data_IF_641439924655
#
_entry.id   IF_641439924655
#
_cell.length_a   1.000
_cell.length_b   1.000
_cell.length_c   1.000
_cell.angle_alpha   90.00
_cell.angle_beta   90.00
_cell.angle_gamma   90.00
#
_symmetry.space_group_name_H-M   'P 1'
#
loop_
_entity.id
_entity.type
_entity.pdbx_description
1 polymer ?
#
# COMPACT_ATOMS: atom_id res chain seq x y z
N UNK A 1 14.86 -27.85 -10.56
CA UNK A 1 14.04 -26.85 -10.39
C UNK A 1 14.11 -26.11 -8.24
N UNK A 2 14.66 -24.91 -8.36
CA UNK A 2 14.67 -24.90 -6.59
C UNK A 2 13.52 -24.57 -6.27
N UNK A 3 13.93 -24.87 -4.35
CA UNK A 3 13.37 -25.29 -3.64
C UNK A 3 12.18 -23.45 -3.94
N UNK A 4 10.94 -23.29 -2.62
CA UNK A 4 10.31 -22.17 -2.44
C UNK A 4 10.94 -21.15 -1.60
N UNK A 5 11.54 -21.67 -0.93
CA UNK A 5 12.44 -21.00 0.55
C UNK A 5 13.68 -20.62 -0.09
N UNK A 6 14.12 -20.24 -1.37
CA UNK A 6 15.17 -19.80 -2.09
C UNK A 6 14.35 -19.07 -2.86
N UNK A 7 13.30 -18.16 -3.34
CA UNK A 7 12.69 -17.56 -4.04
C UNK A 7 12.59 -16.42 -3.17
N UNK A 8 12.71 -15.03 -3.47
CA UNK A 8 12.43 -13.61 -2.93
C UNK A 8 10.39 -13.24 -3.21
N UNK A 9 9.94 -12.27 -2.73
CA UNK A 9 8.30 -12.07 -2.34
C UNK A 9 8.34 -11.92 -3.84
N UNK A 10 8.60 -11.32 -4.94
CA UNK A 10 8.56 -11.01 -6.22
C UNK A 10 8.44 -12.08 -6.94
N UNK A 11 9.44 -13.08 -6.95
CA UNK A 11 9.57 -14.45 -7.68
C UNK A 11 8.81 -15.64 -7.02
N UNK A 12 7.90 -15.47 -6.21
CA UNK A 12 6.90 -16.21 -5.94
C UNK A 12 6.00 -16.20 -6.71
N UNK A 13 5.57 -15.24 -7.32
CA UNK A 13 4.21 -15.09 -8.23
C UNK A 13 4.63 -15.39 -9.31
N UNK A 14 5.92 -16.28 -9.79
CA UNK A 14 6.59 -16.60 -10.82
C UNK A 14 6.72 -18.14 -11.00
N UNK A 15 6.17 -18.38 -9.74
CA UNK A 15 5.85 -20.10 -9.81
C UNK A 15 4.70 -20.55 -9.04
N UNK A 16 3.48 -20.72 -9.73
CA UNK A 16 1.77 -20.67 -9.19
C UNK A 16 1.47 -21.68 -8.82
N UNK A 17 2.46 -23.01 -9.70
CA UNK A 17 1.99 -24.24 -9.32
C UNK A 17 2.66 -24.83 -8.66
N UNK A 18 3.84 -23.88 -7.78
CA UNK A 18 4.64 -24.87 -6.47
C UNK A 18 3.85 -23.84 -5.26
N UNK A 19 3.26 -22.79 -5.71
CA UNK A 19 2.36 -21.86 -4.50
C UNK A 19 1.23 -22.36 -4.07
N UNK A 20 0.06 -22.94 -5.29
CA UNK A 20 -1.17 -23.82 -4.77
C UNK A 20 -0.55 -24.79 -4.27
N UNK A 21 0.93 -25.78 -4.80
CA UNK A 21 1.04 -27.30 -4.11
C UNK A 21 1.55 -27.23 -2.63
N UNK A 22 2.16 -25.99 -2.50
CA UNK A 22 2.84 -26.05 -0.89
C UNK A 22 1.67 -25.93 -0.01
N UNK A 23 2.08 -26.39 1.16
CA UNK A 23 1.46 -26.53 2.38
C UNK A 23 1.65 -24.82 2.97
N UNK A 24 0.81 -24.73 4.33
CA UNK A 24 0.81 -23.55 4.59
C UNK A 24 1.92 -23.37 5.80
N UNK A 25 2.95 -24.85 6.36
CA UNK A 25 4.00 -25.09 6.62
C UNK A 25 4.89 -24.96 5.67
N UNK A 26 5.24 -25.30 4.74
CA UNK A 26 6.12 -25.06 3.70
C UNK A 26 6.03 -23.65 3.33
N UNK A 27 4.86 -22.79 3.90
CA UNK A 27 5.24 -21.66 3.45
C UNK A 27 5.93 -20.90 4.19
N UNK A 28 5.76 -21.04 5.88
CA UNK A 28 6.22 -20.83 7.36
C UNK A 28 8.05 -20.76 7.12
N UNK A 29 8.12 -21.65 5.98
CA UNK A 29 10.04 -21.63 6.09
C UNK A 29 10.07 -19.94 5.27
N UNK A 30 9.59 -19.41 4.26
CA UNK A 30 9.89 -18.05 4.02
C UNK A 30 10.05 -17.41 4.82
N UNK A 31 9.33 -17.12 6.32
CA UNK A 31 9.28 -15.81 7.15
C UNK A 31 10.92 -16.06 8.09
N UNK A 32 11.61 -14.92 8.29
CA UNK A 32 12.85 -14.19 8.70
C UNK A 32 12.67 -14.39 10.27
N UNK A 33 13.68 -15.16 10.94
CA UNK A 33 13.91 -14.76 12.51
C UNK A 33 13.25 -13.33 13.18
N UNK A 34 11.98 -13.44 13.84
CA UNK A 34 11.41 -12.59 13.88
C UNK A 34 12.51 -11.50 15.04
N UNK A 35 12.96 -12.36 16.34
CA UNK A 35 14.25 -11.69 16.72
C UNK A 35 14.92 -10.86 16.27
N UNK A 36 15.28 -10.63 14.72
CA UNK A 36 16.54 -10.58 14.66
C UNK A 36 15.66 -9.36 13.29
N UNK A 37 14.43 -8.66 13.54
CA UNK A 37 13.87 -7.80 12.76
C UNK A 37 14.16 -6.51 13.48
N UNK A 38 14.77 -5.50 13.02
CA UNK A 38 15.00 -4.15 13.22
C UNK A 38 13.48 -4.02 13.80
N UNK A 39 13.66 -2.90 14.45
CA UNK A 39 12.98 -2.00 14.94
C UNK A 39 12.82 -0.10 14.75
N UNK A 40 12.23 0.47 14.17
CA UNK A 40 12.47 1.82 13.66
C UNK A 40 12.44 2.34 14.97
N UNK A 41 13.24 3.43 15.35
CA UNK A 41 13.01 4.17 16.91
C UNK A 41 11.75 4.54 16.66
N UNK A 42 11.05 5.54 15.79
CA UNK A 42 9.48 5.85 16.04
C UNK A 42 8.55 5.31 16.34
N UNK A 43 8.63 4.32 15.86
CA UNK A 43 7.81 2.91 16.06
C UNK A 43 7.80 2.74 17.40
N UNK A 44 9.24 2.42 18.06
CA UNK A 44 9.52 2.27 19.57
C UNK A 44 9.17 2.86 20.49
N UNK A 45 9.22 4.87 20.40
CA UNK A 45 9.02 5.77 20.84
C UNK A 45 7.33 5.78 20.94
N UNK A 46 6.49 5.58 20.14
CA UNK A 46 5.02 5.41 19.94
C UNK A 46 4.44 4.55 21.04
N UNK A 47 5.10 3.30 20.45
CA UNK A 47 4.29 2.35 21.67
C UNK A 47 4.96 2.16 22.83
N UNK A 48 5.79 2.86 23.47
CA UNK A 48 5.94 3.61 24.49
C UNK A 48 7.20 2.12 25.22
N UNK A 49 8.02 1.89 24.29
CA UNK A 49 8.96 0.51 24.40
C UNK A 49 7.86 -0.60 25.37
N UNK A 50 6.83 -0.32 24.78
CA UNK A 50 5.95 -1.68 25.10
C UNK A 50 6.56 -3.29 24.61
N UNK A 51 6.88 -4.23 25.55
CA UNK A 51 7.67 -5.22 24.60
C UNK A 51 6.78 -5.72 23.71
N UNK A 52 5.48 -6.01 23.83
CA UNK A 52 4.20 -7.14 23.29
C UNK A 52 4.23 -6.31 21.62
N UNK A 53 3.96 -5.22 21.56
CA UNK A 53 4.14 -4.53 20.43
C UNK A 53 5.49 -4.54 20.02
N UNK A 54 6.10 -4.32 20.08
CA UNK A 54 7.12 -4.48 19.77
C UNK A 54 7.42 -5.90 19.19
N UNK A 55 7.02 -6.96 19.65
CA UNK A 55 7.25 -8.44 18.93
C UNK A 55 6.54 -8.58 18.37
N UNK A 56 5.35 -7.71 18.56
CA UNK A 56 4.18 -7.90 16.82
C UNK A 56 4.85 -7.20 15.48
N UNK A 57 5.46 -6.10 15.90
CA UNK A 57 5.79 -5.55 14.80
C UNK A 57 6.98 -6.33 14.15
N UNK A 58 7.99 -6.96 15.25
CA UNK A 58 9.06 -7.71 14.74
C UNK A 58 8.46 -9.09 13.90
N UNK A 59 7.56 -9.37 14.39
CA UNK A 59 6.55 -10.74 14.44
C UNK A 59 6.25 -10.90 12.35
N UNK A 60 5.08 -9.52 12.50
CA UNK A 60 5.00 -9.31 11.66
C UNK A 60 5.43 -8.65 9.89
N UNK A 61 6.66 -7.73 10.28
CA UNK A 61 7.66 -7.85 8.92
C UNK A 61 8.78 -8.77 8.38
N UNK A 62 8.75 -9.98 9.91
CA UNK A 62 9.62 -11.64 9.57
C UNK A 62 8.60 -12.17 8.86
N UNK A 63 6.94 -12.04 8.67
CA UNK A 63 6.63 -13.16 8.58
C UNK A 63 5.62 -12.28 6.96
N UNK A 64 6.04 -11.20 6.72
CA UNK A 64 5.70 -10.74 5.18
C UNK A 64 5.98 -11.55 4.11
N UNK A 65 6.37 -12.17 3.81
CA UNK A 65 7.37 -13.35 2.82
C UNK A 65 5.46 -14.25 2.77
N UNK A 66 5.71 -14.80 3.96
CA UNK A 66 4.76 -15.71 4.27
C UNK A 66 3.09 -15.26 3.50
N UNK A 67 2.94 -13.51 4.44
CA UNK A 67 1.65 -12.99 4.30
C UNK A 67 1.66 -13.31 2.86
N UNK A 68 2.36 -12.20 1.37
CA UNK A 68 2.83 -12.67 0.40
C UNK A 68 2.20 -13.63 -0.21
N UNK A 69 2.73 -14.38 -0.16
CA UNK A 69 2.69 -15.67 -0.97
C UNK A 69 1.98 -16.96 -0.55
N UNK A 70 0.90 -16.59 0.90
CA UNK A 70 -0.56 -16.92 1.06
C UNK A 70 -1.63 -16.16 0.57
N UNK A 71 -1.61 -14.81 0.35
CA UNK A 71 -2.47 -14.46 -0.43
C UNK A 71 -2.59 -14.45 -1.32
N UNK A 72 -1.67 -14.51 -2.49
CA UNK A 72 -0.94 -15.12 -3.96
C UNK A 72 -2.11 -16.35 -4.16
N UNK A 73 -1.70 -17.39 -2.79
CA UNK A 73 -2.13 -18.76 -3.18
C UNK A 73 -3.44 -19.18 -2.40
N UNK A 74 -3.94 -17.98 -2.16
CA UNK A 74 -5.53 -18.10 -1.51
C UNK A 74 -6.53 -17.22 -3.27
N UNK A 75 -5.76 -16.47 -3.91
CA UNK A 75 -6.22 -15.52 -4.90
C UNK A 75 -6.29 -16.35 -5.82
N UNK A 76 -5.39 -17.32 -6.22
CA UNK A 76 -4.88 -18.39 -7.37
C UNK A 76 -6.39 -19.44 -7.38
N UNK A 77 -6.35 -20.00 -6.18
CA UNK A 77 -7.54 -21.03 -5.67
C UNK A 77 -8.55 -20.64 -5.60
N UNK A 78 -9.09 -19.68 -4.98
CA UNK A 78 -10.60 -19.10 -4.63
C UNK A 78 -10.85 -17.61 -5.43
N UNK A 79 -9.66 -16.92 -5.91
CA UNK A 79 -10.03 -16.03 -6.36
C UNK A 79 -10.28 -14.43 -5.07
N UNK A 80 -11.20 -13.98 -5.31
CA UNK A 80 -11.45 -13.01 -4.18
C UNK A 80 -12.60 -13.22 -3.32
N UNK A 81 -12.32 -13.84 -2.26
CA UNK A 81 -13.29 -14.31 -1.54
C UNK A 81 -13.51 -13.83 -0.04
N UNK A 82 -14.35 -14.07 0.90
CA UNK A 82 -14.92 -13.11 2.06
C UNK A 82 -13.86 -13.94 3.02
N UNK A 83 -13.78 -15.17 2.61
CA UNK A 83 -13.05 -16.23 3.51
C UNK A 83 -11.62 -15.85 4.20
N UNK A 84 -11.36 -14.78 3.31
CA UNK A 84 -9.68 -14.45 3.60
C UNK A 84 -9.95 -13.05 3.32
N UNK A 85 -10.51 -12.30 2.55
CA UNK A 85 -10.14 -10.84 2.97
C UNK A 85 -11.75 -9.89 2.46
N UNK A 86 -11.64 -9.72 3.96
CA UNK A 86 -12.72 -8.80 3.64
C UNK A 86 -13.14 -7.62 2.99
N UNK A 87 -13.70 -6.79 2.37
CA UNK A 87 -14.44 -5.87 1.66
C UNK A 87 -15.29 -5.54 2.05
N UNK A 88 -15.02 -4.10 2.22
CA UNK A 88 -16.24 -3.06 2.37
C UNK A 88 -17.04 -3.21 1.76
N UNK A 89 -18.63 -3.15 1.80
CA UNK A 89 -19.55 -3.37 1.09
C UNK A 89 -19.89 -2.31 0.26
N UNK A 90 -19.54 -0.69 0.66
CA UNK A 90 -18.99 -0.19 -0.18
C UNK A 90 -18.39 0.28 -0.98
N UNK A 91 -17.21 -0.20 -0.94
CA UNK A 91 -15.91 -0.22 -2.19
C UNK A 91 -16.90 -0.12 -3.68
N UNK A 92 -17.73 -1.19 -3.82
CA UNK A 92 -18.24 -1.58 -5.12
C UNK A 92 -19.23 -0.25 -6.03
N UNK A 93 -19.85 0.66 -4.91
CA UNK A 93 -20.20 1.60 -4.82
C UNK A 93 -19.21 2.66 -5.49
N UNK A 94 -18.44 2.99 -4.04
CA UNK A 94 -17.31 4.36 -4.53
C UNK A 94 -16.53 3.95 -5.84
N UNK A 95 -16.29 2.60 -6.18
CA UNK A 95 -15.35 2.67 -7.53
C UNK A 95 -16.69 2.30 -9.22
N UNK A 96 -17.98 2.79 -8.54
CA UNK A 96 -18.98 2.57 -9.89
C UNK A 96 -18.01 3.67 -10.94
N UNK A 97 -17.47 5.08 -10.18
CA UNK A 97 -16.93 5.87 -11.03
C UNK A 97 -15.31 6.45 -11.11
N UNK A 98 -14.79 6.81 -11.77
CA UNK A 98 -13.69 6.63 -11.75
C UNK A 98 -13.00 7.98 -10.61
N UNK A 99 -11.89 7.45 -9.82
CA UNK A 99 -11.31 8.19 -8.44
C UNK A 99 -9.87 8.07 -8.50
N UNK A 100 -9.13 9.30 -7.91
CA UNK A 100 -8.10 8.85 -7.45
C UNK A 100 -7.80 7.79 -6.26
N UNK A 101 -7.40 7.02 -5.79
CA UNK A 101 -7.20 6.06 -4.79
C UNK A 101 -5.68 6.42 -4.18
N UNK A 102 -6.21 7.18 -2.93
CA UNK A 102 -4.68 6.86 -1.94
C UNK A 102 -4.39 5.72 -0.86
N UNK A 103 -3.22 5.26 -0.93
CA UNK A 103 -2.75 3.59 -0.68
C UNK A 103 -1.54 4.05 0.42
N UNK A 104 -1.81 4.61 1.80
CA UNK A 104 -0.80 4.64 2.57
C UNK A 104 0.35 2.94 2.32
N UNK A 105 1.28 2.74 3.14
CA UNK A 105 1.93 1.37 3.01
C UNK A 105 1.17 0.60 4.75
N UNK A 106 0.45 0.29 4.34
CA UNK A 106 -0.14 -0.61 5.30
C UNK A 106 -0.48 -2.11 4.91
N UNK A 107 0.50 -2.86 5.57
CA UNK A 107 0.07 -4.43 5.36
C UNK A 107 0.57 -4.52 3.93
N UNK A 108 -0.11 -5.72 3.52
CA UNK A 108 0.21 -5.63 1.76
C UNK A 108 -0.15 -4.91 0.55
N UNK A 109 -0.33 -3.55 1.02
CA UNK A 109 -0.53 -2.16 -0.03
C UNK A 109 -0.02 -2.71 -1.54
N UNK A 110 0.98 -3.58 -1.48
CA UNK A 110 1.47 -3.53 -2.78
C UNK A 110 0.19 -3.94 -4.21
N UNK A 111 -0.38 -5.05 -3.17
CA UNK A 111 -1.50 -6.36 -3.35
C UNK A 111 -2.84 -5.07 -3.94
N UNK A 112 -3.22 -4.06 -3.05
CA UNK A 112 -4.48 -3.00 -3.35
C UNK A 112 -4.79 -3.07 -4.47
N UNK A 113 -4.10 -2.17 -5.30
CA UNK A 113 -4.13 -2.21 -6.80
C UNK A 113 -5.06 -3.16 -7.73
N UNK A 114 -4.20 -4.25 -7.11
CA UNK A 114 -4.42 -5.98 -8.01
C UNK A 114 -5.81 -6.15 -7.47
N UNK A 115 -6.50 -6.50 -6.37
CA UNK A 115 -7.92 -6.26 -5.55
C UNK A 115 -8.90 -5.06 -6.44
N UNK A 116 -8.69 -4.16 -6.52
CA UNK A 116 -9.64 -2.75 -6.62
C UNK A 116 -9.94 -3.16 -8.59
N UNK A 117 -8.67 -4.12 -9.11
CA UNK A 117 -8.83 -3.75 -10.46
C UNK A 117 -10.16 -5.31 -10.63
N UNK A 118 -10.58 -5.67 -9.60
CA UNK A 118 -11.94 -6.59 -10.08
C UNK A 118 -12.97 -5.97 -9.69
N UNK A 119 -12.93 -4.58 -8.94
CA UNK A 119 -14.38 -4.11 -8.48
C UNK A 119 -14.57 -3.01 -9.25
N UNK A 120 -13.46 -2.60 -10.37
CA UNK A 120 -13.50 -1.42 -11.54
C UNK A 120 -14.39 -1.75 -12.89
N UNK A 121 -14.76 -1.22 -13.22
CA UNK A 121 -15.40 -1.29 -14.76
C UNK A 121 -14.12 -1.74 -15.72
N UNK A 122 -15.11 -2.90 -16.59
CA UNK A 122 -14.23 -3.82 -17.59
C UNK A 122 -13.63 -3.34 -18.32
N UNK A 123 -13.76 -1.61 -19.17
CA UNK A 123 -13.20 -0.62 -20.09
C UNK A 123 -12.23 0.01 -19.32
N UNK A 124 -11.74 -0.31 -17.87
CA UNK A 124 -10.71 0.62 -17.00
C UNK A 124 -9.34 -0.26 -16.28
N UNK A 125 -8.49 0.66 -16.00
CA UNK A 125 -7.63 0.02 -15.53
C UNK A 125 -7.59 1.20 -14.51
N UNK A 126 -6.87 0.59 -13.22
CA UNK A 126 -6.19 1.06 -12.43
C UNK A 126 -4.29 1.31 -12.58
N UNK A 127 -3.75 2.33 -12.35
CA UNK A 127 -3.12 3.03 -12.50
C UNK A 127 -2.02 2.98 -11.55
N UNK A 128 -1.12 2.56 -10.87
CA UNK A 128 -0.94 2.51 -9.50
C UNK A 128 0.83 3.24 -10.12
N UNK A 129 1.27 4.21 -9.36
CA UNK A 129 2.69 4.35 -9.24
C UNK A 129 3.54 3.62 -8.58
N UNK A 130 4.74 2.96 -9.07
CA UNK A 130 5.62 2.33 -8.15
C UNK A 130 7.24 2.52 -8.73
N UNK A 131 7.96 1.87 -8.09
CA UNK A 131 9.48 1.81 -8.54
C UNK A 131 9.29 0.66 -9.25
N UNK A 132 10.81 0.04 -9.49
CA UNK A 132 11.30 -1.20 -10.02
C UNK A 132 10.39 -2.43 -9.30
N UNK A 133 9.93 -2.35 -7.89
CA UNK A 133 9.67 -3.61 -7.16
C UNK A 133 8.50 -3.56 -7.65
N UNK A 134 7.51 -2.72 -8.07
CA UNK A 134 6.00 -2.67 -8.60
C UNK A 134 6.15 -3.62 -9.98
N UNK A 135 7.06 -3.16 -10.92
CA UNK A 135 7.11 -4.31 -11.92
C UNK A 135 7.35 -5.49 -11.85
N UNK A 136 8.55 -6.19 -10.83
CA UNK A 136 8.10 -7.14 -10.66
C UNK A 136 7.17 -7.72 -9.35
N UNK A 137 6.29 -6.80 -8.76
CA UNK A 137 5.07 -7.22 -8.45
C UNK A 137 4.09 -7.53 -9.79
N UNK A 138 3.64 -6.56 -10.77
CA UNK A 138 3.42 -6.71 -11.78
C UNK A 138 3.87 -8.43 -12.71
N UNK A 139 4.44 -8.70 -13.06
CA UNK A 139 5.17 -9.87 -13.72
C UNK A 139 4.30 -10.73 -12.78
N UNK A 140 4.61 -10.93 -11.51
CA UNK A 140 4.21 -11.87 -10.50
C UNK A 140 2.56 -12.42 -10.91
N UNK A 141 1.94 -11.17 -10.46
CA UNK A 141 0.40 -11.00 -10.13
C UNK A 141 -0.01 -11.63 -11.88
N UNK A 142 0.06 -11.18 -12.92
CA UNK A 142 -0.35 -11.45 -14.21
C UNK A 142 -0.38 -12.94 -14.45
N UNK A 143 0.68 -13.67 -13.94
CA UNK A 143 0.72 -15.33 -13.94
C UNK A 143 -0.48 -15.95 -13.14
N UNK A 144 -0.39 -15.13 -11.83
CA UNK A 144 -2.13 -15.72 -10.94
C UNK A 144 -3.00 -15.02 -11.56
N UNK A 145 -3.05 -13.93 -11.95
CA UNK A 145 -4.42 -13.50 -12.23
C UNK A 145 -4.56 -12.71 -13.86
N UNK A 146 -4.58 -13.55 -15.15
CA UNK A 146 -4.19 -13.32 -15.93
C UNK A 146 -4.78 -12.35 -17.09
N UNK A 147 -5.92 -11.49 -16.19
CA UNK A 147 -6.65 -10.31 -16.19
C UNK A 147 -6.79 -9.86 -15.35
N UNK A 148 -5.80 -9.18 -14.50
CA UNK A 148 -5.72 -7.90 -13.65
C UNK A 148 -5.54 -6.87 -15.02
N UNK A 149 -6.27 -6.22 -13.97
CA UNK A 149 -6.60 -4.49 -14.74
C UNK A 149 -5.79 -3.70 -13.71
N UNK A 150 -4.51 -4.29 -13.41
CA UNK A 150 -3.46 -3.20 -13.43
C UNK A 150 -2.47 -3.05 -13.88
N UNK A 151 -1.87 -1.99 -13.82
CA UNK A 151 -0.77 -1.21 -14.37
C UNK A 151 0.08 -0.77 -13.63
N UNK A 152 1.21 -1.01 -13.19
CA UNK A 152 2.43 0.13 -12.62
C UNK A 152 3.22 1.32 -13.58
N UNK A 153 2.85 2.29 -13.22
CA UNK A 153 3.73 3.60 -13.47
C UNK A 153 5.04 3.82 -12.67
N UNK A 154 6.33 3.42 -13.67
CA UNK A 154 7.62 3.42 -13.17
C UNK A 154 7.64 4.66 -12.52
N UNK A 155 8.73 5.02 -11.37
CA UNK A 155 9.77 6.26 -11.01
C UNK A 155 10.33 5.65 -10.75
N UNK A 156 11.55 6.81 -10.73
CA UNK A 156 10.90 8.63 -11.01
C UNK A 156 10.82 8.98 -12.44
N UNK A 157 9.64 9.11 -13.06
CA UNK A 157 9.45 9.81 -14.40
C UNK A 157 8.42 11.10 -13.89
N UNK A 158 8.82 12.27 -14.67
CA UNK A 158 8.90 13.49 -14.77
C UNK A 158 7.92 13.46 -15.12
N UNK A 159 6.79 13.04 -16.08
CA UNK A 159 5.19 12.91 -16.65
C UNK A 159 4.39 12.38 -15.66
N UNK A 160 4.73 11.62 -14.40
CA UNK A 160 4.23 10.47 -13.77
C UNK A 160 2.38 11.09 -13.93
N UNK A 161 1.96 12.71 -13.28
CA UNK A 161 1.45 13.28 -13.30
C UNK A 161 0.64 13.26 -14.06
N UNK A 162 1.65 13.73 -15.45
CA UNK A 162 0.18 13.82 -16.79
C UNK A 162 -0.19 12.37 -17.29
N UNK A 163 0.56 11.24 -16.94
CA UNK A 163 0.07 9.97 -17.37
C UNK A 163 -1.24 10.08 -16.51
N UNK A 164 -1.20 9.98 -15.21
CA UNK A 164 -2.04 9.69 -14.59
C UNK A 164 -3.60 10.58 -14.97
N UNK A 165 -3.20 11.58 -15.13
CA UNK A 165 -4.40 12.80 -15.33
C UNK A 165 -5.18 12.22 -16.73
N UNK A 166 -4.17 11.88 -17.62
CA UNK A 166 -4.81 11.00 -18.90
C UNK A 166 -5.51 10.02 -18.91
N UNK A 167 -5.23 9.05 -18.00
CA UNK A 167 -5.25 7.91 -17.37
C UNK A 167 -6.64 7.99 -17.24
N UNK A 168 -6.90 9.08 -15.89
CA UNK A 168 -8.40 9.44 -15.27
C UNK A 168 -9.55 10.08 -16.18
N UNK A 169 -8.71 10.79 -17.17
CA UNK A 169 -9.60 11.36 -18.32
C UNK A 169 -10.09 10.22 -19.65
N UNK A 170 -9.37 9.35 -19.36
CA UNK A 170 -9.77 8.15 -20.49
C UNK A 170 -10.79 6.25 -19.08
N UNK A 171 -11.26 7.20 -18.60
CA UNK A 171 -11.75 6.66 -17.44
C UNK A 171 -11.32 5.67 -16.99
N UNK A 172 -9.99 5.94 -16.56
CA UNK A 172 -8.94 5.08 -15.53
C UNK A 172 -8.71 5.30 -14.26
N UNK A 173 -8.64 4.51 -13.46
CA UNK A 173 -8.23 4.69 -11.79
C UNK A 173 -6.49 5.17 -11.31
N UNK A 174 -6.18 6.12 -11.15
CA UNK A 174 -5.03 6.69 -10.72
C UNK A 174 -4.77 6.22 -9.55
N UNK A 175 -3.85 5.49 -8.90
CA UNK A 175 -3.33 4.92 -7.45
C UNK A 175 -2.32 5.82 -7.59
N UNK A 176 -1.68 6.29 -6.14
CA UNK A 176 -0.79 7.21 -5.51
C UNK A 176 -0.74 6.72 -3.74
N UNK A 177 0.73 6.18 -3.51
CA UNK A 177 1.09 6.18 -2.09
C UNK A 177 1.50 7.36 -1.48
N UNK A 178 0.94 8.12 -0.52
CA UNK A 178 0.80 9.31 -0.36
C UNK A 178 1.75 9.28 0.98
N UNK A 179 2.49 8.74 1.20
CA UNK A 179 3.34 8.86 3.10
C UNK A 179 4.42 8.37 2.26
N UNK A 180 5.39 7.93 1.17
CA UNK A 180 6.70 8.22 0.84
C UNK A 180 6.97 9.09 -0.65
N UNK A 181 8.41 9.83 -0.20
CA UNK A 181 8.49 10.64 -0.99
C UNK A 181 9.77 10.01 -1.35
N UNK A 182 10.25 10.04 -2.63
CA UNK A 182 11.69 9.46 -3.35
C UNK A 182 12.50 11.28 -3.43
N UNK A 183 11.83 12.37 -3.28
CA UNK A 183 12.28 13.55 -3.81
C UNK A 183 12.67 14.65 -2.56
N UNK A 184 13.59 15.56 -3.14
CA UNK A 184 13.93 16.47 -2.09
C UNK A 184 13.54 18.15 -2.02
N UNK A 185 11.89 17.29 -3.01
CA UNK A 185 11.23 18.76 -3.45
C UNK A 185 11.08 19.53 -2.06
N UNK A 186 10.83 21.20 -2.27
CA UNK A 186 11.24 22.08 -1.45
C UNK A 186 9.32 22.22 -1.50
N UNK A 187 8.61 21.66 -2.53
CA UNK A 187 6.97 22.00 -2.20
C UNK A 187 6.57 21.15 -1.45
N UNK A 188 6.81 20.43 -0.06
CA UNK A 188 5.60 19.64 0.57
C UNK A 188 5.27 20.47 1.09
N UNK A 189 3.97 19.80 1.74
CA UNK A 189 3.01 20.45 3.12
C UNK A 189 3.54 19.72 4.32
N UNK A 190 3.69 20.74 4.99
CA UNK A 190 3.81 21.06 6.42
C UNK A 190 2.58 20.48 7.12
N UNK A 191 2.41 19.08 7.97
CA UNK A 191 1.42 19.22 8.66
C UNK A 191 2.10 18.52 9.97
N UNK A 192 0.90 18.36 11.37
CA UNK A 192 1.24 17.46 12.56
C UNK A 192 0.89 16.19 12.24
N UNK A 193 1.44 15.25 12.06
CA UNK A 193 1.30 13.85 12.53
C UNK A 193 1.58 13.03 13.74
N UNK A 194 0.86 12.29 14.27
CA UNK A 194 1.51 11.80 15.53
C UNK A 194 2.04 12.71 16.65
N UNK A 195 1.66 13.90 16.86
CA UNK A 195 2.39 14.75 17.43
C UNK A 195 3.57 15.36 16.90
N UNK A 196 4.01 15.16 15.57
CA UNK A 196 5.09 15.21 14.70
C UNK A 196 5.01 16.34 14.03
N UNK A 197 5.79 17.17 13.80
CA UNK A 197 5.84 18.07 12.16
C UNK A 197 6.60 17.11 10.97
N UNK A 198 5.71 16.92 10.39
CA UNK A 198 6.11 16.16 8.73
C UNK A 198 6.08 16.64 7.78
N UNK A 199 6.40 16.75 6.69
CA UNK A 199 6.60 17.24 5.34
C UNK A 199 5.67 15.77 4.18
N UNK A 200 5.06 15.87 3.67
CA UNK A 200 4.56 15.49 3.13
C UNK A 200 4.08 15.45 1.54
N UNK A 201 4.51 14.97 0.41
CA UNK A 201 3.83 15.06 -1.14
C UNK A 201 2.30 15.91 -1.23
N UNK A 202 2.50 16.26 -1.98
CA UNK A 202 1.94 16.85 -2.68
C UNK A 202 0.43 16.53 -3.63
N UNK A 203 1.41 15.20 -4.38
CA UNK A 203 1.18 14.84 -5.65
C UNK A 203 -0.49 14.00 -5.93
N UNK A 204 -0.94 13.62 -4.59
CA UNK A 204 -2.90 13.15 -4.39
C UNK A 204 -3.19 14.60 -4.91
N UNK A 205 -3.19 15.35 -3.53
CA UNK A 205 -3.60 16.47 -3.85
C UNK A 205 -3.65 17.62 -5.17
N UNK A 206 -2.53 17.93 -5.71
CA UNK A 206 -2.32 17.93 -7.11
C UNK A 206 -3.35 17.23 -7.89
N UNK A 207 -2.97 16.10 -8.36
CA UNK A 207 -3.97 15.73 -8.88
C UNK A 207 -5.37 15.71 -8.82
N UNK A 208 -5.60 15.67 -8.14
CA UNK A 208 -7.26 15.79 -7.41
C UNK A 208 -7.62 17.39 -7.50
N UNK A 209 -6.64 17.99 -7.82
CA UNK A 209 -7.15 19.80 -7.94
C UNK A 209 -7.01 20.10 -9.55
N UNK A 210 -6.01 19.03 -10.32
CA UNK A 210 -6.21 19.11 -11.59
C UNK A 210 -7.17 18.44 -12.55
N UNK A 211 -7.67 17.15 -11.80
CA UNK A 211 -8.46 16.16 -12.09
C UNK A 211 -10.19 16.71 -11.80
N UNK A 212 -10.21 17.92 -10.65
CA UNK A 212 -11.53 18.29 -10.19
C UNK A 212 -12.25 16.64 -9.78
N UNK A 213 -11.50 15.60 -8.96
CA UNK A 213 -11.76 14.47 -9.02
C UNK A 213 -11.91 13.69 -7.37
N UNK A 214 -12.93 13.05 -7.31
CA UNK A 214 -12.38 12.70 -5.48
C UNK A 214 -11.68 11.54 -5.37
N UNK A 215 -10.87 11.47 -4.05
CA UNK A 215 -9.81 10.71 -3.61
C UNK A 215 -10.50 9.91 -2.39
N UNK A 216 -10.24 8.70 -3.06
CA UNK A 216 -11.12 7.57 -2.20
C UNK A 216 -9.36 6.75 -1.10
N UNK A 217 -9.16 7.03 0.11
CA UNK A 217 -8.14 6.54 0.96
C UNK A 217 -8.86 4.90 1.14
N UNK A 218 -7.46 4.11 0.44
CA UNK A 218 -7.79 2.64 0.91
C UNK A 218 -6.40 2.04 1.33
N UNK A 219 -6.93 1.36 2.52
CA UNK A 219 -5.69 0.79 2.88
C UNK A 219 -5.75 -1.27 3.42
N UNK A 220 -4.82 -2.22 3.24
CA UNK A 220 -5.39 -2.95 3.72
C UNK A 220 -3.95 -3.66 5.19
N UNK A 221 -5.19 -4.08 5.99
CA UNK A 221 -4.11 -4.99 7.15
C UNK A 221 -4.52 -6.19 7.06
N UNK A 222 -3.95 -6.92 8.12
CA UNK A 222 -4.04 -8.47 8.66
C UNK A 222 -4.22 -8.92 10.04
N UNK A 223 -5.53 -9.04 10.47
CA UNK A 223 -5.81 -9.06 11.93
C UNK A 223 -6.83 -10.62 11.89
N UNK A 224 -6.77 -11.37 12.69
CA UNK A 224 -7.49 -12.55 12.98
C UNK A 224 -7.54 -13.10 11.76
N UNK A 225 -6.25 -13.87 11.59
CA UNK A 225 -6.01 -14.55 9.84
C UNK A 225 -6.64 -13.80 9.34
N UNK A 226 -7.12 -12.81 8.87
CA UNK A 226 -8.12 -12.21 7.56
C UNK A 226 -7.68 -11.18 7.41
N UNK A 227 -7.46 -11.08 6.08
CA UNK A 227 -7.12 -9.74 5.43
C UNK A 227 -7.97 -8.46 4.97
N UNK A 228 -8.07 -7.46 5.47
CA UNK A 228 -8.96 -6.45 5.49
C UNK A 228 -8.99 -5.35 4.67
N UNK A 229 -9.78 -4.71 3.99
CA UNK A 229 -9.77 -3.30 2.99
C UNK A 229 -10.56 -2.50 3.86
N UNK A 230 -9.72 -1.42 4.44
CA UNK A 230 -10.02 -0.14 5.08
C UNK A 230 -10.22 1.03 4.30
N UNK A 231 -11.32 1.81 4.14
CA UNK A 231 -11.68 2.90 2.98
C UNK A 231 -11.89 4.23 4.16
N UNK A 232 -11.04 4.97 3.54
CA UNK A 232 -10.86 6.36 4.45
C UNK A 232 -12.34 6.97 3.84
N UNK A 233 -12.77 8.62 4.64
CA UNK A 233 -13.87 9.15 4.16
C UNK A 233 -13.20 9.44 2.50
N UNK A 234 -14.33 9.87 1.58
CA UNK A 234 -13.91 10.70 0.05
C UNK A 234 -13.58 11.79 0.22
N UNK A 235 -12.44 12.57 -0.47
CA UNK A 235 -12.21 13.25 -0.43
C UNK A 235 -11.98 14.39 -1.33
N UNK A 236 -13.11 15.29 -1.15
CA UNK A 236 -13.41 16.39 -2.11
C UNK A 236 -12.24 17.19 -2.33
N UNK A 237 -11.64 18.22 -3.00
CA UNK A 237 -10.58 18.83 -3.48
C UNK A 237 -11.56 20.63 -2.93
N UNK A 238 -11.15 21.50 -2.68
CA UNK A 238 -11.76 22.86 -2.56
C UNK A 238 -10.75 23.57 -2.19
N UNK A 239 -11.17 25.02 -3.40
CA UNK A 239 -10.71 25.81 -3.54
C UNK A 239 -9.69 26.45 -2.22
N UNK A 240 -10.66 26.23 -1.10
CA UNK A 240 -10.66 26.97 0.47
C UNK A 240 -9.42 26.03 1.53
N UNK A 241 -9.55 24.60 0.79
CA UNK A 241 -9.39 23.64 1.75
C UNK A 241 -8.41 22.61 1.15
N UNK A 242 -7.52 22.42 1.92
CA UNK A 242 -6.50 20.82 1.98
C UNK A 242 -7.48 19.47 2.20
N UNK A 243 -6.46 18.82 1.00
CA UNK A 243 -7.50 17.19 1.28
C UNK A 243 -5.98 16.57 1.90
N UNK A 244 -4.94 17.33 1.87
CA UNK A 244 -4.11 16.35 3.06
C UNK A 244 -4.25 16.27 4.10
N UNK A 245 -4.84 17.01 5.13
CA UNK A 245 -5.33 17.12 6.22
C UNK A 245 -6.16 15.91 6.65
N UNK A 246 -7.20 16.02 5.96
CA UNK A 246 -8.47 14.82 6.14
C UNK A 246 -7.63 13.67 5.70
N UNK A 247 -7.35 13.57 4.81
CA UNK A 247 -6.17 12.22 4.19
C UNK A 247 -5.19 11.68 5.30
N UNK A 248 -4.40 12.73 5.81
CA UNK A 248 -3.54 12.14 6.96
C UNK A 248 -4.03 11.95 8.65
N UNK A 249 -5.44 12.97 8.56
CA UNK A 249 -6.30 12.47 10.03
C UNK A 249 -6.60 11.03 10.12
N UNK A 250 -6.92 10.48 8.62
CA UNK A 250 -7.18 8.97 8.27
C UNK A 250 -6.16 7.87 8.69
N UNK A 251 -5.25 8.36 8.37
CA UNK A 251 -3.75 7.75 7.79
C UNK A 251 -3.27 7.23 9.81
N UNK A 252 -3.39 8.46 10.32
CA UNK A 252 -2.83 8.29 11.83
C UNK A 252 -4.09 7.30 12.70
N UNK A 253 -5.30 7.83 12.50
CA UNK A 253 -6.36 6.82 12.96
C UNK A 253 -5.69 5.03 12.64
N UNK A 254 -5.53 5.08 11.43
CA UNK A 254 -5.28 3.88 11.49
C UNK A 254 -4.15 3.47 11.50
N UNK A 255 -3.10 3.99 11.80
CA UNK A 255 -1.87 3.94 12.85
C UNK A 255 -1.99 3.80 14.17
N UNK A 256 -2.86 4.25 14.62
CA UNK A 256 -3.41 4.22 16.09
C UNK A 256 -3.91 2.64 16.45
N UNK A 257 -4.75 2.21 15.24
CA UNK A 257 -5.04 0.90 15.62
C UNK A 257 -4.51 -0.31 14.92
N UNK A 258 -3.59 -0.25 14.13
CA UNK A 258 -2.53 -1.28 13.71
C UNK A 258 -1.58 -0.55 13.47
N UNK A 259 -0.35 -0.17 14.63
CA UNK A 259 0.91 0.27 14.21
C UNK A 259 1.80 -0.70 13.96
N UNK A 260 1.82 -1.73 14.24
CA UNK A 260 2.71 -2.62 13.78
C UNK A 260 2.74 -3.21 12.33
N UNK A 261 1.67 -2.49 11.79
CA UNK A 261 1.34 -2.99 10.25
C UNK A 261 1.83 -1.64 9.11
N UNK A 262 2.15 -0.75 9.87
CA UNK A 262 2.47 0.80 8.70
C UNK A 262 3.91 0.50 8.27
N UNK A 263 3.93 0.37 7.49
CA UNK A 263 5.80 0.46 6.90
C UNK A 263 6.11 2.35 6.73
N UNK A 264 5.27 2.82 7.32
CA UNK A 264 6.01 4.60 7.47
C UNK A 264 6.67 5.10 8.06
N UNK A 265 6.45 3.82 9.47
CA UNK A 265 7.77 3.84 10.19
C UNK A 265 9.41 4.06 9.75
N UNK A 266 9.17 3.57 8.92
CA UNK A 266 10.91 3.20 8.11
C UNK A 266 10.97 4.99 7.39
N UNK A 267 10.20 5.19 6.57
CA UNK A 267 10.45 6.67 6.09
C UNK A 267 9.92 7.75 6.67
N UNK A 268 9.47 7.76 8.10
CA UNK A 268 9.01 9.02 9.35
C UNK A 268 10.45 9.78 9.30
N UNK A 269 11.52 9.63 9.48
CA UNK A 269 12.71 10.43 9.42
C UNK A 269 12.52 11.20 8.23
N UNK A 270 12.72 10.65 7.08
CA UNK A 270 12.40 11.43 5.55
C UNK A 270 11.37 12.19 5.37
N UNK A 271 10.67 11.95 6.32
CA UNK A 271 9.29 12.80 6.31
C UNK A 271 9.25 14.17 7.42
N UNK A 272 10.09 13.81 8.39
CA UNK A 272 10.31 14.91 9.21
C UNK A 272 10.90 16.04 9.10
N UNK A 273 11.90 15.68 7.70
CA UNK A 273 12.97 16.21 6.99
C UNK A 273 14.16 16.42 7.83
N UNK A 274 15.61 16.64 7.24
CA UNK A 274 16.49 16.77 8.08
C UNK A 274 16.67 18.05 8.97
N UNK A 275 15.70 18.34 10.00
CA UNK A 275 16.25 19.01 10.91
C UNK A 275 17.42 19.50 11.58
N UNK A 276 18.20 18.42 11.35
CA UNK A 276 19.82 18.00 12.25
C UNK A 276 21.24 18.42 11.35
N UNK A 277 21.13 18.29 9.86
CA UNK A 277 22.17 18.92 9.23
C UNK A 277 23.02 19.95 9.68
N UNK A 278 22.46 20.72 10.46
CA UNK A 278 23.04 22.35 10.48
C UNK A 278 23.02 23.05 11.80
N UNK A 279 23.23 22.32 13.00
CA UNK A 279 23.44 22.81 14.30
C UNK A 279 25.39 22.15 14.69
#
# INVERSE_FOLDING_TARGET
MGKIESLDFIELGNHPEKLVASSKQDLYTLCYPSEKMPVPSHYADFVRNDTVMLNNFRSFVAHRPFHWAWFLRLLKIRGLDESFLEVPGELSYSLQNPCIVAIPHFGLHMLVPHVLGHFIRQDSMVLATGNEEGEGVQDSIEKILPNDRTRFLKLPDRWILRKLMRGYQSSHYPVIYPDVTSSGDKRFRHLSFLETSIRVPLGVENLSRLCKCPVLPVAMTYHDDCYRLHLGPTLVYKEEGSIIFPLFSWIEELVHLYPDQWFGWNFLHEMIGEAKLLR
#
